data_IF_316823548788
#
_entry.id   IF_316823548788
#
_cell.length_a   1.000
_cell.length_b   1.000
_cell.length_c   1.000
_cell.angle_alpha   90.00
_cell.angle_beta   90.00
_cell.angle_gamma   90.00
#
_symmetry.space_group_name_H-M   'P 1'
#
loop_
_entity.id
_entity.type
_entity.pdbx_description
1 polymer ?
#
# COMPACT_ATOMS: atom_id res chain seq x y z
N UNK A 1 -4.45 12.86 9.63
CA UNK A 1 -5.61 13.39 9.58
C UNK A 1 -6.79 12.87 10.13
N UNK A 2 -7.67 13.22 10.81
CA UNK A 2 -9.04 12.69 11.69
C UNK A 2 -9.41 11.67 10.80
N UNK A 3 -10.09 10.84 11.36
CA UNK A 3 -10.95 9.54 10.81
C UNK A 3 -12.51 10.64 10.56
N UNK A 4 -13.29 10.17 9.63
CA UNK A 4 -14.75 10.58 9.37
C UNK A 4 -15.62 10.21 10.40
N UNK A 5 -15.48 9.45 12.02
CA UNK A 5 -16.06 9.97 13.24
C UNK A 5 -15.59 11.18 13.77
N UNK A 6 -14.08 10.75 14.19
CA UNK A 6 -13.58 12.36 14.25
C UNK A 6 -14.04 13.54 13.79
N UNK A 7 -14.11 13.32 12.61
CA UNK A 7 -14.39 14.88 11.95
C UNK A 7 -15.91 15.40 12.24
N UNK A 8 -17.12 14.16 11.96
CA UNK A 8 -18.46 14.34 12.52
C UNK A 8 -18.53 14.48 13.90
N UNK A 9 -17.92 14.31 15.09
CA UNK A 9 -17.99 14.91 16.68
C UNK A 9 -17.40 15.96 16.75
N UNK A 10 -16.13 16.52 15.95
CA UNK A 10 -15.51 17.92 15.82
C UNK A 10 -16.59 19.01 15.63
N UNK A 11 -17.32 18.81 14.33
CA UNK A 11 -18.01 19.71 13.97
C UNK A 11 -19.76 19.69 14.73
N UNK A 12 -20.30 18.33 15.11
CA UNK A 12 -21.00 18.35 16.28
C UNK A 12 -20.90 19.36 17.34
N UNK A 13 -19.56 19.92 17.87
CA UNK A 13 -18.95 20.44 18.86
C UNK A 13 -18.46 21.70 18.85
N UNK A 14 -18.95 22.32 17.20
CA UNK A 14 -18.31 23.39 16.78
C UNK A 14 -16.63 23.80 17.22
N UNK A 15 -16.08 22.83 17.18
CA UNK A 15 -15.03 22.91 17.16
C UNK A 15 -14.06 23.04 16.12
N UNK A 16 -13.01 23.61 15.71
CA UNK A 16 -11.95 24.31 14.75
C UNK A 16 -11.45 22.89 14.48
N UNK A 17 -12.02 22.22 13.11
CA UNK A 17 -10.90 20.58 13.03
C UNK A 17 -9.58 20.87 12.63
N UNK A 18 -9.15 22.73 12.13
CA UNK A 18 -7.58 22.71 12.07
C UNK A 18 -6.67 22.37 12.83
N UNK A 19 -7.48 22.30 14.41
CA UNK A 19 -6.55 22.43 15.35
C UNK A 19 -5.84 20.54 15.65
N UNK A 20 -7.32 19.85 14.92
CA UNK A 20 -7.01 18.38 15.08
C UNK A 20 -6.10 17.91 14.12
N UNK A 21 -5.81 18.49 13.44
CA UNK A 21 -4.83 17.81 11.91
C UNK A 21 -3.27 17.77 12.70
N UNK A 22 -2.22 17.08 12.18
CA UNK A 22 -1.24 17.24 12.40
C UNK A 22 -0.34 17.83 11.53
N UNK A 23 0.80 18.69 12.49
CA UNK A 23 1.04 20.08 11.54
C UNK A 23 1.97 19.48 10.41
N UNK A 24 2.06 18.10 10.30
CA UNK A 24 2.53 18.05 8.66
C UNK A 24 1.51 18.17 7.58
N UNK A 25 0.36 17.90 8.24
CA UNK A 25 -0.70 18.99 6.57
C UNK A 25 -0.52 19.90 6.69
N UNK A 26 0.35 20.81 7.01
CA UNK A 26 -0.01 22.36 6.70
C UNK A 26 0.72 22.82 5.68
N UNK A 27 0.64 24.00 4.67
CA UNK A 27 1.15 24.45 3.73
C UNK A 27 2.50 24.57 3.68
N UNK A 28 3.29 25.25 4.91
CA UNK A 28 4.02 25.13 5.41
C UNK A 28 4.96 24.12 5.23
N UNK A 29 4.80 22.82 5.94
CA UNK A 29 4.88 21.81 5.82
C UNK A 29 5.06 21.16 4.44
N UNK A 30 4.19 21.35 3.99
CA UNK A 30 4.22 20.93 2.52
C UNK A 30 5.29 21.70 1.63
N UNK A 31 5.60 22.91 1.67
CA UNK A 31 6.76 23.64 0.97
C UNK A 31 7.65 23.43 1.57
N UNK A 32 8.06 23.29 2.75
CA UNK A 32 9.49 22.31 3.51
C UNK A 32 9.67 21.48 3.19
N UNK A 33 8.81 20.43 2.87
CA UNK A 33 9.46 18.57 2.65
C UNK A 33 9.65 18.81 0.84
N UNK A 34 8.82 19.59 0.30
CA UNK A 34 9.79 19.90 -1.58
C UNK A 34 10.23 21.37 -1.69
N UNK A 35 11.17 21.74 -0.43
CA UNK A 35 12.16 23.02 -0.84
C UNK A 35 13.66 22.04 -1.36
N UNK A 36 13.28 21.22 -1.42
CA UNK A 36 14.48 20.51 -2.32
C UNK A 36 14.23 20.59 -3.80
N UNK A 37 15.29 20.95 -4.54
CA UNK A 37 15.17 20.77 -5.63
C UNK A 37 14.91 18.90 -6.26
N UNK A 38 13.59 19.13 -7.10
CA UNK A 38 13.79 17.89 -7.93
C UNK A 38 14.23 17.84 -8.99
N UNK A 39 15.29 17.21 -8.98
CA UNK A 39 16.21 17.31 -10.47
C UNK A 39 15.35 16.74 -11.48
N UNK A 40 15.20 16.85 -13.18
CA UNK A 40 14.11 15.75 -13.73
C UNK A 40 15.29 14.58 -14.00
N UNK A 41 14.22 13.59 -14.16
CA UNK A 41 14.57 12.30 -14.56
C UNK A 41 15.38 11.86 -16.05
N UNK A 42 16.79 12.08 -16.00
CA UNK A 42 17.19 12.02 -17.40
C UNK A 42 16.96 11.24 -17.97
N UNK A 43 16.42 11.70 -19.56
CA UNK A 43 16.59 10.80 -20.41
C UNK A 43 16.90 9.77 -21.00
N UNK A 44 16.67 8.85 -22.12
CA UNK A 44 17.21 7.33 -21.86
C UNK A 44 18.79 7.48 -22.50
N UNK A 45 19.11 8.73 -23.27
CA UNK A 45 20.17 8.73 -23.94
C UNK A 45 21.37 9.16 -22.57
N UNK A 46 21.45 9.26 -21.11
CA UNK A 46 21.86 10.08 -20.09
C UNK A 46 21.86 8.59 -18.94
N UNK A 47 21.18 6.97 -19.17
CA UNK A 47 21.06 5.96 -18.53
C UNK A 47 22.73 5.69 -18.45
N UNK A 48 23.43 4.94 -17.69
CA UNK A 48 24.38 4.39 -18.40
C UNK A 48 24.29 2.62 -18.73
N UNK A 49 24.42 2.46 -19.69
CA UNK A 49 24.56 1.29 -20.23
C UNK A 49 24.98 0.13 -18.87
N UNK A 50 24.81 -0.36 -18.94
CA UNK A 50 24.62 -1.72 -17.54
C UNK A 50 24.83 -2.65 -18.76
N UNK A 51 25.82 -4.10 -18.62
CA UNK A 51 26.09 -4.84 -19.45
C UNK A 51 25.61 -6.13 -18.45
N UNK A 52 24.95 -5.82 -17.30
CA UNK A 52 24.71 -6.51 -16.03
C UNK A 52 23.42 -7.52 -17.04
N UNK A 53 23.86 -8.82 -16.98
CA UNK A 53 22.85 -9.75 -17.55
C UNK A 53 21.38 -10.07 -16.38
N UNK A 54 20.42 -9.50 -16.40
CA UNK A 54 19.30 -9.20 -15.30
C UNK A 54 18.54 -11.13 -16.07
N UNK A 55 18.97 -11.83 -14.63
CA UNK A 55 18.24 -13.33 -14.62
C UNK A 55 16.98 -13.26 -14.36
N UNK A 56 15.74 -13.77 -14.49
CA UNK A 56 14.38 -13.72 -14.07
C UNK A 56 14.58 -14.38 -12.56
N UNK A 57 13.84 -14.39 -11.45
CA UNK A 57 13.75 -14.71 -9.94
C UNK A 57 13.82 -15.67 -9.98
N UNK A 58 14.67 -16.57 -9.21
CA UNK A 58 15.23 -18.19 -9.49
C UNK A 58 13.74 -18.99 -8.92
N UNK A 59 12.89 -18.56 -8.53
CA UNK A 59 11.62 -18.75 -7.87
C UNK A 59 10.32 -18.18 -8.48
N UNK A 60 9.44 -18.91 -9.25
CA UNK A 60 8.01 -18.13 -9.42
C UNK A 60 7.75 -17.33 -8.53
N UNK A 61 6.92 -16.61 -8.33
CA UNK A 61 6.18 -16.39 -7.19
C UNK A 61 5.18 -16.99 -6.91
N UNK A 62 5.21 -17.33 -5.67
CA UNK A 62 4.44 -18.37 -4.72
C UNK A 62 3.06 -17.83 -4.90
N UNK A 63 2.03 -18.69 -5.38
CA UNK A 63 0.13 -18.33 -5.38
C UNK A 63 0.23 -17.67 -4.17
N UNK A 64 -0.03 -16.54 -3.79
CA UNK A 64 -0.84 -15.47 -2.86
C UNK A 64 -2.04 -16.08 -1.95
N UNK A 65 -2.85 -16.96 -2.83
CA UNK A 65 -3.79 -17.18 -1.85
C UNK A 65 -3.41 -18.79 -2.24
N UNK A 66 -3.66 -19.40 -1.19
CA UNK A 66 -3.14 -20.95 -0.87
C UNK A 66 -4.49 -21.61 -1.77
N UNK A 67 -3.95 -22.54 -2.46
CA UNK A 67 -5.26 -23.31 -3.71
C UNK A 67 -5.96 -24.28 -2.39
N UNK A 68 -7.33 -23.30 -2.73
CA UNK A 68 -8.42 -24.21 -1.62
C UNK A 68 -8.52 -25.46 -2.63
N UNK A 69 -8.12 -26.68 -1.97
CA UNK A 69 -8.28 -27.70 -2.26
C UNK A 69 -9.53 -28.28 -2.42
N UNK A 70 -10.58 -28.46 -3.88
CA UNK A 70 -11.75 -28.66 -3.95
C UNK A 70 -12.06 -30.08 -3.85
N UNK A 71 -12.37 -30.76 -2.21
CA UNK A 71 -12.91 -31.68 -2.52
C UNK A 71 -14.29 -31.87 -3.03
N UNK A 72 -14.35 -32.78 -3.96
CA UNK A 72 -15.87 -32.96 -4.21
C UNK A 72 -17.17 -33.81 -2.86
N UNK A 73 -18.10 -32.82 -2.66
CA UNK A 73 -18.95 -33.17 -1.63
C UNK A 73 -18.73 -34.64 -1.12
N UNK A 74 -18.76 -35.13 -2.44
CA UNK A 74 -18.62 -37.09 -1.67
C UNK A 74 -17.65 -37.17 -1.10
N UNK A 75 -16.56 -36.93 -1.61
CA UNK A 75 -15.28 -37.23 -0.62
C UNK A 75 -15.04 -36.08 0.79
N UNK A 76 -15.96 -35.21 0.72
CA UNK A 76 -16.17 -34.48 2.29
C UNK A 76 -16.82 -35.32 3.26
N UNK A 77 -17.96 -36.46 2.50
CA UNK A 77 -18.67 -36.89 3.78
C UNK A 77 -17.56 -38.26 4.08
N UNK A 78 -16.94 -38.86 3.23
CA UNK A 78 -16.45 -40.11 3.18
C UNK A 78 -15.18 -39.57 4.42
N UNK A 79 -14.58 -38.41 4.19
CA UNK A 79 -13.39 -38.20 5.32
C UNK A 79 -14.20 -37.73 6.87
N UNK A 80 -15.25 -37.61 6.46
CA UNK A 80 -15.77 -37.28 7.98
C UNK A 80 -16.42 -38.28 8.49
N UNK A 81 -16.30 -39.65 7.92
CA UNK A 81 -16.97 -40.84 8.73
C UNK A 81 -16.24 -41.81 8.96
N UNK A 82 -15.20 -41.39 8.82
CA UNK A 82 -13.20 -42.45 9.00
C UNK A 82 -12.51 -41.55 10.20
N UNK A 83 -13.32 -40.48 11.11
CA UNK A 83 -12.47 -39.86 12.04
C UNK A 83 -13.68 -40.28 13.46
#
# INVERSE_FOLDING_TARGET
>A
MPCVHAVAIIESRRLNHLLYFSPYFSISTYKQAYSGCIYPVLGDSDWSENDEEIYPPNKPRAPGRPRVLRIKVQMREELQVNK
#
